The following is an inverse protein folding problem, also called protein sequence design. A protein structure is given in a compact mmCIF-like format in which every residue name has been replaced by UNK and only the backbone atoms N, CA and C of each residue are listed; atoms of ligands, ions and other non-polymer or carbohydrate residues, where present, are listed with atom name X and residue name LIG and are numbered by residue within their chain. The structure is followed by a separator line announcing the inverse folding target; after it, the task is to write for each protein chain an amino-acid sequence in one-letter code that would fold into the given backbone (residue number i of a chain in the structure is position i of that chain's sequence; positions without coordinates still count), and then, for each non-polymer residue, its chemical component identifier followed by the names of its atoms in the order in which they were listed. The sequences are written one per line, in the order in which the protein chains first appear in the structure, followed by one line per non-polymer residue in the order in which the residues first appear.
data_IF_924158472932
#
_entry.id   IF_924158472932
#
_cell.length_a   1.000
_cell.length_b   1.000
_cell.length_c   1.000
_cell.angle_alpha   90.00
_cell.angle_beta   90.00
_cell.angle_gamma   90.00
#
_symmetry.space_group_name_H-M   'P 1'
#
loop_
_entity.id
_entity.type
_entity.pdbx_description
1 polymer ?
#
# COMPACT_ATOMS: atom_id res chain seq x y z
N UNK A 1 -16.37 5.93 -18.48
CA UNK A 1 -15.37 5.01 -19.68
C UNK A 1 -13.62 5.54 -19.37
N UNK A 2 -12.76 4.60 -19.46
CA UNK A 2 -11.45 4.71 -19.57
C UNK A 2 -11.17 5.28 -20.99
N UNK A 3 -10.45 6.45 -20.80
CA UNK A 3 -10.41 7.28 -22.35
C UNK A 3 -9.30 6.17 -23.30
N UNK A 4 -9.16 6.32 -24.36
CA UNK A 4 -8.19 5.44 -25.26
C UNK A 4 -6.89 5.86 -25.05
N UNK A 5 -6.57 6.71 -24.25
CA UNK A 5 -5.10 7.34 -23.72
C UNK A 5 -4.69 6.59 -22.23
N UNK A 6 -5.67 5.87 -21.64
CA UNK A 6 -5.91 5.04 -20.36
C UNK A 6 -5.09 4.13 -20.73
N UNK A 7 -4.74 3.42 -22.12
CA UNK A 7 -3.45 2.16 -22.51
C UNK A 7 -2.60 2.40 -22.81
N UNK A 8 -1.90 3.92 -22.60
CA UNK A 8 -0.82 4.30 -23.38
C UNK A 8 -0.01 3.75 -22.36
N UNK A 9 1.35 2.88 -22.22
CA UNK A 9 2.29 2.59 -21.32
C UNK A 9 2.78 3.70 -20.50
N UNK A 10 3.25 5.29 -21.90
CA UNK A 10 3.30 6.62 -20.63
C UNK A 10 2.10 6.81 -19.45
N UNK A 11 1.12 6.72 -19.96
CA UNK A 11 -0.53 7.05 -18.87
C UNK A 11 -0.12 6.62 -17.96
N UNK A 12 0.02 4.73 -18.07
CA UNK A 12 -0.27 4.14 -16.78
C UNK A 12 1.32 4.12 -16.07
N UNK A 13 2.73 4.14 -17.03
CA UNK A 13 3.83 4.74 -15.56
C UNK A 13 3.41 5.73 -15.61
N UNK A 14 3.37 7.02 -15.81
CA UNK A 14 3.01 8.42 -14.72
C UNK A 14 2.01 7.73 -13.53
N UNK A 15 0.76 7.17 -13.66
CA UNK A 15 0.23 6.94 -12.49
C UNK A 15 0.38 5.88 -11.66
N UNK A 16 0.98 4.60 -11.73
CA UNK A 16 2.49 3.83 -10.97
C UNK A 16 3.29 4.72 -10.13
N UNK A 17 4.10 5.98 -10.76
CA UNK A 17 4.56 6.54 -10.16
C UNK A 17 3.89 7.52 -9.06
N UNK A 18 2.85 8.27 -9.30
CA UNK A 18 1.90 8.71 -8.24
C UNK A 18 1.62 8.05 -7.58
N UNK A 19 1.12 6.27 -8.23
CA UNK A 19 0.21 5.77 -6.83
C UNK A 19 1.77 5.00 -5.92
N UNK A 20 2.67 4.87 -6.67
CA UNK A 20 4.02 4.65 -5.37
C UNK A 20 4.61 5.83 -4.88
N UNK A 21 4.46 6.96 -5.31
CA UNK A 21 4.60 8.45 -4.38
C UNK A 21 3.90 8.28 -3.29
N UNK A 22 2.32 8.28 -3.54
CA UNK A 22 1.63 8.57 -2.48
C UNK A 22 1.25 7.07 -1.67
N UNK A 23 2.19 5.94 -1.81
CA UNK A 23 2.17 4.81 -1.17
C UNK A 23 3.08 5.11 -0.27
N UNK A 24 4.32 5.51 -0.37
CA UNK A 24 5.40 6.02 0.45
C UNK A 24 5.20 7.33 1.53
N UNK A 25 4.35 7.98 0.64
CA UNK A 25 4.31 9.25 1.74
C UNK A 25 2.90 9.10 2.71
N UNK A 26 2.11 7.89 2.54
CA UNK A 26 0.69 7.83 3.47
C UNK A 26 1.77 6.99 4.76
N UNK A 27 2.64 5.66 3.98
CA UNK A 27 3.50 4.70 4.67
C UNK A 27 4.19 5.70 5.70
N UNK A 28 5.41 6.83 5.13
CA UNK A 28 5.85 7.60 6.12
C UNK A 28 4.86 8.37 6.74
N UNK A 29 3.94 9.27 7.38
CA UNK A 29 3.11 9.75 7.42
C UNK A 29 2.28 9.04 8.74
N UNK A 30 2.39 7.57 8.38
CA UNK A 30 1.82 6.42 9.91
C UNK A 30 3.22 5.98 10.36
N UNK A 31 4.36 5.93 9.86
CA UNK A 31 5.80 5.52 10.28
C UNK A 31 6.12 7.22 11.28
N UNK A 32 6.02 8.43 11.10
CA UNK A 32 5.95 9.21 11.94
C UNK A 32 5.39 9.58 13.33
N UNK A 33 3.88 9.18 12.77
CA UNK A 33 2.51 9.03 14.26
C UNK A 33 3.33 8.10 15.48
N UNK A 34 3.41 6.91 14.46
CA UNK A 34 3.94 5.67 15.28
C UNK A 34 5.09 6.36 16.07
N UNK A 35 6.22 6.12 15.51
CA UNK A 35 7.27 6.37 16.07
C UNK A 35 7.38 7.43 17.26
N UNK A 36 6.22 8.31 17.02
CA UNK A 36 6.55 9.65 17.92
C UNK A 36 5.57 9.12 18.99
N UNK A 37 4.33 8.41 18.93
CA UNK A 37 3.35 7.64 19.82
C UNK A 37 3.91 6.63 20.71
N UNK A 38 4.64 5.83 20.14
CA UNK A 38 5.37 4.62 20.84
C UNK A 38 6.79 5.39 21.47
N UNK A 39 7.46 6.33 21.19
CA UNK A 39 8.81 6.81 21.77
C UNK A 39 9.85 6.24 21.31
N UNK A 40 9.45 5.54 19.87
CA UNK A 40 10.56 5.04 19.02
C UNK A 40 11.92 6.28 18.69
N UNK A 41 12.94 5.53 19.13
CA UNK A 41 14.20 6.58 18.34
C UNK A 41 13.92 6.92 17.02
N UNK A 42 14.10 8.05 16.92
CA UNK A 42 13.72 9.11 15.57
C UNK A 42 14.72 8.82 14.40
N UNK A 43 16.27 8.39 14.97
CA UNK A 43 16.86 7.56 13.97
C UNK A 43 16.46 6.17 13.16
N UNK A 44 15.50 5.56 13.80
CA UNK A 44 15.15 4.51 12.61
C UNK A 44 14.31 4.69 11.75
N UNK A 45 13.52 5.89 12.25
CA UNK A 45 11.86 6.54 10.72
C UNK A 45 12.71 6.25 9.71
N UNK A 46 13.99 6.17 9.24
CA UNK A 46 14.18 6.14 7.98
C UNK A 46 13.38 4.32 7.52
N UNK A 47 14.44 3.59 8.20
CA UNK A 47 13.86 2.27 7.85
C UNK A 47 12.75 1.67 8.54
N UNK A 48 11.75 2.38 9.47
CA UNK A 48 10.55 1.69 9.70
C UNK A 48 9.44 1.09 8.65
N UNK A 49 9.13 1.78 7.52
CA UNK A 49 8.32 0.69 6.93
C UNK A 49 9.08 -0.15 5.83
N UNK A 50 10.42 -0.60 6.42
CA UNK A 50 11.15 -1.77 6.06
C UNK A 50 11.52 -2.66 6.64
N UNK A 51 11.12 -2.39 7.91
CA UNK A 51 11.12 -3.71 9.28
C UNK A 51 10.61 -4.87 8.63
N UNK A 52 11.22 -6.33 8.67
CA UNK A 52 11.40 -7.16 8.46
C UNK A 52 12.06 -8.61 9.66
N UNK A 53 12.88 -8.02 10.36
CA UNK A 53 12.80 -9.18 11.61
C UNK A 53 11.88 -9.45 12.44
N UNK A 54 11.80 -10.47 12.44
CA UNK A 54 11.08 -10.99 13.65
C UNK A 54 10.73 -9.85 14.96
N UNK A 55 11.60 -9.87 15.68
CA UNK A 55 11.92 -8.59 16.90
C UNK A 55 11.73 -7.31 16.16
N UNK A 56 11.57 -7.02 15.51
CA UNK A 56 11.05 -5.50 14.91
C UNK A 56 9.88 -5.43 14.03
N UNK A 57 9.41 -6.92 13.82
CA UNK A 57 8.14 -6.52 13.39
C UNK A 57 7.10 -7.52 14.24
N UNK A 58 6.27 -7.43 15.08
CA UNK A 58 5.50 -8.14 15.46
C UNK A 58 4.30 -7.45 16.24
N UNK A 59 2.86 -7.93 16.38
CA UNK A 59 1.57 -7.10 17.20
C UNK A 59 1.47 -8.03 18.12
N UNK A 60 2.43 -8.29 19.35
CA UNK A 60 2.35 -8.75 20.54
C UNK A 60 2.90 -8.70 21.62
N UNK A 61 3.55 -7.36 20.92
CA UNK A 61 4.50 -6.82 21.76
C UNK A 61 3.85 -5.05 22.04
N UNK A 62 4.08 -4.08 22.73
CA UNK A 62 4.09 -3.07 23.06
C UNK A 62 5.28 -1.77 23.00
N UNK A 63 5.47 -1.99 21.67
CA UNK A 63 6.97 -1.30 21.34
C UNK A 63 7.20 -1.33 19.96
N UNK A 64 7.99 -0.64 19.66
CA UNK A 64 8.14 -0.56 18.18
C UNK A 64 8.35 -1.63 17.13
N UNK A 65 8.12 -2.82 17.67
CA UNK A 65 8.28 -3.93 16.35
C UNK A 65 6.12 -3.81 16.53
N UNK A 66 5.38 -3.55 17.53
CA UNK A 66 4.04 -3.19 17.15
C UNK A 66 3.67 -1.79 16.47
N UNK A 67 4.74 -1.18 16.32
CA UNK A 67 4.39 0.27 15.60
C UNK A 67 4.76 -0.12 14.27
N UNK A 68 5.58 -0.83 13.66
CA UNK A 68 6.62 -1.34 12.40
C UNK A 68 5.18 -2.19 11.71
N UNK A 69 4.21 -3.25 12.55
CA UNK A 69 3.58 -3.48 11.58
C UNK A 69 2.23 -3.28 11.82
N UNK A 70 1.75 -1.92 12.77
CA UNK A 70 0.60 -1.23 12.41
C UNK A 70 0.81 -0.31 11.41
N UNK A 71 1.66 0.72 11.08
CA UNK A 71 2.18 1.05 10.18
C UNK A 71 1.96 0.62 8.99
N UNK A 72 2.25 -0.64 8.57
CA UNK A 72 2.07 -1.63 7.22
C UNK A 72 0.13 -1.55 7.07
N UNK A 73 -0.50 -2.13 8.36
CA UNK A 73 -1.56 -2.44 8.20
C UNK A 73 -2.65 -1.19 8.26
N UNK A 74 -2.09 0.24 8.71
CA UNK A 74 -2.77 1.02 8.23
C UNK A 74 -2.71 1.37 7.05
N UNK A 75 -1.16 1.68 6.70
CA UNK A 75 -0.80 1.75 4.76
C UNK A 75 -1.80 1.57 4.05
N UNK A 76 -2.08 0.34 4.03
CA UNK A 76 -2.80 -0.72 3.52
C UNK A 76 -4.24 -0.55 3.18
N UNK A 77 -4.63 -0.25 4.34
CA UNK A 77 -6.34 0.41 4.60
C UNK A 77 -6.20 1.75 4.04
N UNK A 78 -5.39 2.72 4.24
CA UNK A 78 -5.67 3.98 3.41
C UNK A 78 -5.22 4.05 1.69
N UNK A 79 -4.31 3.14 1.44
CA UNK A 79 -4.33 2.79 -0.16
C UNK A 79 -5.32 2.47 -0.58
N UNK A 80 -6.31 2.23 -0.27
CA UNK A 80 -7.29 1.67 -0.57
C UNK A 80 -8.20 3.06 -1.11
N UNK A 81 -8.32 4.23 -0.69
CA UNK A 81 -8.84 5.28 -1.11
C UNK A 81 -7.70 6.20 -2.35
N UNK A 82 -6.60 5.54 -2.13
CA UNK A 82 -5.00 5.95 -2.76
C UNK A 82 -5.99 5.14 -4.31
N UNK A 83 -5.86 3.85 -4.90
CA UNK A 83 -6.48 3.05 -5.48
C UNK A 83 -7.43 4.04 -5.95
N UNK A 84 -8.66 4.43 -5.31
CA UNK A 84 -9.79 5.28 -5.61
C UNK A 84 -9.51 6.60 -6.72
N UNK A 85 -8.63 6.99 -5.93
CA UNK A 85 -8.46 8.19 -6.97
C UNK A 85 -7.47 8.70 -7.87
N UNK A 86 -6.37 7.52 -7.73
CA UNK A 86 -5.65 7.33 -8.57
C UNK A 86 -5.94 6.31 -9.92
N UNK A 87 -6.54 5.16 -9.67
CA UNK A 87 -6.55 4.32 -10.60
C UNK A 87 -8.45 4.50 -11.40
N UNK A 88 -7.77 5.14 -12.51
CA UNK A 88 -9.90 5.42 -13.17
C UNK A 88 -9.79 4.05 -14.06
N UNK A 89 -9.51 3.09 -13.99
CA UNK A 89 -10.19 2.41 -15.01
C UNK A 89 -9.85 0.60 -13.58
N UNK A 90 -11.15 0.51 -13.76
CA UNK A 90 -11.50 -0.61 -12.28
C UNK A 90 -10.65 -2.14 -12.45
N UNK A 91 -10.43 -2.57 -13.64
CA UNK A 91 -9.94 -3.94 -14.18
C UNK A 91 -8.67 -3.42 -13.82
N UNK A 92 -8.02 -2.67 -13.24
CA UNK A 92 -6.63 -2.34 -13.56
C UNK A 92 -5.96 -1.98 -12.16
N UNK A 93 -6.71 -1.86 -11.32
CA UNK A 93 -6.50 -1.46 -9.70
C UNK A 93 -5.78 -2.61 -8.90
N UNK A 94 -5.99 -4.19 -9.25
CA UNK A 94 -5.00 -5.07 -8.68
C UNK A 94 -3.42 -4.78 -8.86
N UNK A 95 -3.47 -4.49 -10.39
CA UNK A 95 -1.76 -4.33 -11.18
C UNK A 95 -1.55 -3.16 -10.39
N UNK A 96 -2.07 -2.58 -9.65
CA UNK A 96 -1.27 -1.39 -8.66
C UNK A 96 -0.77 -2.10 -7.43
N UNK A 97 -1.86 -2.08 -6.81
CA UNK A 97 -1.25 -3.02 -5.55
C UNK A 97 -0.45 -4.24 -5.85
N UNK A 98 -0.20 -4.80 -6.61
CA UNK A 98 0.64 -6.41 -6.51
C UNK A 98 2.21 -5.43 -6.96
N UNK A 99 2.32 -4.55 -7.80
CA UNK A 99 3.38 -3.94 -8.11
C UNK A 99 4.15 -3.24 -6.82
N UNK A 100 3.32 -2.33 -6.09
CA UNK A 100 3.59 -1.81 -5.06
C UNK A 100 4.11 -2.64 -3.70
N UNK A 101 3.21 -4.00 -3.78
CA UNK A 101 3.55 -4.90 -2.48
C UNK A 101 5.02 -5.53 -3.27
N UNK A 102 5.00 -5.97 -4.51
CA UNK A 102 6.03 -6.62 -5.40
C UNK A 102 7.57 -5.36 -4.95
N UNK A 103 7.34 -4.23 -5.40
CA UNK A 103 8.53 -3.05 -5.00
C UNK A 103 8.55 -2.83 -3.43
N UNK A 104 7.92 -3.08 -2.83
CA UNK A 104 7.77 -2.79 -1.16
C UNK A 104 8.89 -4.04 -0.94
N UNK A 105 8.41 -5.00 -1.34
CA UNK A 105 9.19 -6.39 -0.88
C UNK A 105 10.67 -6.60 -1.63
N UNK A 106 10.67 -5.92 -2.25
CA UNK A 106 12.25 -5.87 -3.08
C UNK A 106 13.29 -4.47 -2.62
N UNK A 107 12.44 -3.37 -1.62
CA UNK A 107 12.84 -2.06 -0.98
C UNK A 107 13.45 -2.84 0.28
N UNK A 108 12.95 -3.79 0.90
CA UNK A 108 12.49 -4.30 2.26
C UNK A 108 13.95 -5.20 2.33
N UNK A 109 14.36 -5.97 1.32
CA UNK A 109 15.53 -6.92 0.92
C UNK A 109 16.70 -6.05 0.61
N UNK A 110 16.23 -4.54 -0.38
CA UNK A 110 17.62 -3.92 -0.61
C UNK A 110 18.13 -3.02 0.90
N UNK A 111 17.04 -2.59 1.59
CA UNK A 111 17.29 -1.73 2.80
C UNK A 111 17.84 -2.78 3.88
N UNK A 112 17.83 -3.68 3.86
CA UNK A 112 17.84 -4.91 4.91
C UNK A 112 19.25 -5.59 4.55
N UNK A 113 19.75 -5.78 3.42
CA UNK A 113 20.53 -6.48 3.03
C UNK A 113 20.56 -8.10 3.51
N UNK A 114 19.33 -8.28 3.79
CA UNK A 114 18.13 -9.75 3.99
C UNK A 114 17.44 -9.99 3.73
N UNK A 115 16.56 -11.06 3.61
CA UNK A 115 15.67 -11.90 2.82
C UNK A 115 14.56 -11.80 4.47
N UNK A 116 13.25 -11.28 3.92
CA UNK A 116 12.14 -11.59 5.81
C UNK A 116 11.84 -12.78 5.75
N UNK A 117 12.23 -13.59 6.45
CA UNK A 117 11.75 -14.59 7.03
C UNK A 117 10.89 -14.84 8.31
N UNK A 118 10.43 -13.50 8.42
CA UNK A 118 9.05 -13.59 9.48
C UNK A 118 8.25 -13.77 8.95
N UNK A 119 7.65 -15.17 9.53
CA UNK A 119 6.27 -15.24 8.54
C UNK A 119 4.78 -14.40 9.11
N UNK A 120 4.93 -13.83 10.38
CA UNK A 120 3.70 -12.86 10.65
C UNK A 120 4.15 -11.57 9.36
N UNK A 121 5.25 -11.17 8.70
CA UNK A 121 5.39 -9.91 8.21
C UNK A 121 4.91 -10.78 6.51
N UNK A 122 5.23 -12.18 5.83
CA UNK A 122 4.11 -13.10 4.84
C UNK A 122 2.95 -12.81 5.05
N UNK A 123 2.12 -13.04 6.15
CA UNK A 123 1.08 -13.19 6.07
C UNK A 123 0.48 -11.76 6.26
N UNK A 124 0.78 -10.81 7.06
CA UNK A 124 0.38 -9.80 6.46
C UNK A 124 0.50 -8.81 5.20
N UNK A 125 1.50 -8.60 4.91
CA UNK A 125 1.79 -8.53 3.28
C UNK A 125 0.65 -8.85 2.74
N UNK A 126 0.32 -10.33 2.52
CA UNK A 126 -0.35 -11.16 1.54
C UNK A 126 -1.51 -10.24 1.83
N UNK A 127 -1.99 -11.06 2.62
CA UNK A 127 -3.43 -10.98 3.70
C UNK A 127 -3.94 -9.49 2.79
N UNK A 128 -3.03 -8.47 3.30
CA UNK A 128 -3.72 -7.06 3.50
C UNK A 128 -3.46 -6.47 1.61
N UNK A 129 -2.16 -6.63 1.26
CA UNK A 129 -2.95 -6.71 -0.69
C UNK A 129 -3.90 -7.44 -0.83
N UNK A 130 -3.73 -9.14 -0.61
CA UNK A 130 -5.19 -9.49 -1.28
C UNK A 130 -6.03 -9.11 -0.82
N UNK A 131 -6.29 -8.13 0.10
CA UNK A 131 -7.77 -7.75 0.40
C UNK A 131 -7.37 -6.27 0.22
N UNK A 132 -6.89 -5.87 0.00
CA UNK A 132 -6.72 -4.12 -0.65
C UNK A 132 -7.18 -4.62 -2.08
N UNK A 133 -6.80 -5.37 -3.18
CA UNK A 133 -6.82 -5.52 -4.57
C UNK A 133 -7.75 -5.98 -4.55
N UNK A 134 -8.83 -6.73 -4.07
CA UNK A 134 -10.04 -7.11 -4.17
C UNK A 134 -10.92 -5.80 -3.22
N UNK A 135 -10.91 -5.32 -2.19
CA UNK A 135 -11.70 -4.37 -1.96
C UNK A 135 -11.66 -3.24 -2.90
N UNK A 136 -10.60 -2.65 -3.33
CA UNK A 136 -10.24 -1.77 -4.46
C UNK A 136 -11.03 -1.92 -5.75
N UNK A 137 -11.12 -3.11 -6.02
CA UNK A 137 -11.95 -3.63 -7.58
C UNK A 137 -13.18 -3.65 -7.24
N UNK A 138 -14.19 -4.05 -5.87
CA UNK A 138 -15.37 -3.94 -5.61
C UNK A 138 -15.68 -2.26 -5.80
N UNK A 139 -14.84 -1.28 -4.95
CA UNK A 139 -15.09 0.09 -4.30
C UNK A 139 -15.15 0.57 -6.00
N UNK A 140 -14.34 0.43 -6.32
CA UNK A 140 -14.05 0.97 -8.02
C UNK A 140 -15.27 0.66 -8.85
N UNK A 141 -16.11 -0.62 -9.09
CA UNK A 141 -16.77 -1.33 -9.78
C UNK A 141 -18.51 -0.46 -9.10
N UNK A 142 -18.47 -0.87 -7.69
CA UNK A 142 -19.86 -0.15 -7.26
C UNK A 142 -19.53 1.70 -7.36
N UNK A 143 -18.95 2.39 -6.84
CA UNK A 143 -18.90 3.49 -6.65
C UNK A 143 -18.48 4.15 -8.22
N UNK A 144 -18.08 3.82 -8.89
CA UNK A 144 -17.35 4.36 -10.23
C UNK A 144 -18.49 3.43 -11.64
N UNK A 145 -18.05 2.61 -12.28
CA UNK A 145 -18.71 1.88 -13.09
C UNK A 145 -20.22 2.29 -13.23
N UNK A 146 -20.56 1.45 -11.92
CA UNK A 146 -22.48 1.86 -11.98
C UNK A 146 -23.01 3.00 -11.91
N UNK A 147 -22.22 4.06 -11.55
CA UNK A 147 -22.71 5.13 -11.60
C UNK A 147 -22.78 5.91 -13.16
N UNK A 148 -21.45 5.83 -13.45
CA UNK A 148 -21.33 6.38 -14.87
C UNK A 148 -22.68 5.86 -15.42
N UNK A 149 -23.39 4.42 -15.56
CA UNK A 149 -23.73 3.56 -16.36
C UNK A 149 -25.59 4.35 -15.97
N UNK A 150 -25.65 5.29 -14.70
CA UNK A 150 -26.79 5.60 -14.92
C UNK A 150 -26.70 7.08 -15.02
N UNK A 151 -25.56 7.73 -15.34
CA UNK A 151 -25.89 9.20 -15.83
C UNK A 151 -25.81 9.36 -17.30
N UNK A 152 -25.48 7.85 -18.00
CA UNK A 152 -25.86 8.32 -19.49
C UNK A 152 -26.95 7.65 -20.18
N UNK A 153 -28.06 7.19 -19.20
CA UNK A 153 -29.51 6.72 -19.53
C UNK A 153 -30.44 8.15 -19.08
N UNK A 154 -29.92 9.45 -18.66
CA UNK A 154 -30.61 10.24 -18.54
C UNK A 154 -30.67 11.48 -19.82
#
# INVERSE_FOLDING_TARGET
MASKTDWETKTILKKLILYLLGYYIVYYVWSIILVGALHVDWHQLGRYPFRIRRSEFSPHRRDDALGAWLAMVLTYICCMGLTYGVVKATRKSWDYVLTSSALHLILCIIINQAFPVNWIWWLTILLASFILSVASEVVNYYLRDMREIALDNV
#
